data_IF_383761087835
#
_entry.id   IF_383761087835
#
_cell.length_a   1.000
_cell.length_b   1.000
_cell.length_c   1.000
_cell.angle_alpha   90.00
_cell.angle_beta   90.00
_cell.angle_gamma   90.00
#
_symmetry.space_group_name_H-M   'P 1'
#
loop_
_entity.id
_entity.type
_entity.pdbx_description
1 polymer ?
#
# COMPACT_ATOMS: atom_id res chain seq x y z
N UNK A 1 -3.61 16.42 30.68
CA UNK A 1 -5.01 15.65 29.96
C UNK A 1 -4.81 13.95 30.72
N UNK A 2 -6.08 13.05 30.68
CA UNK A 2 -5.74 11.71 30.66
C UNK A 2 -5.40 11.05 29.75
N UNK A 3 -4.31 10.11 29.90
CA UNK A 3 -3.86 8.84 28.94
C UNK A 3 -5.07 8.27 28.21
N UNK A 4 -6.03 8.12 28.78
CA UNK A 4 -7.49 7.52 28.02
C UNK A 4 -7.61 8.08 26.89
N UNK A 5 -7.52 9.43 26.67
CA UNK A 5 -8.17 9.85 25.61
C UNK A 5 -6.97 10.14 24.41
N UNK A 6 -5.84 9.99 24.50
CA UNK A 6 -4.88 9.53 23.59
C UNK A 6 -4.62 8.15 23.07
N UNK A 7 -5.50 7.26 23.80
CA UNK A 7 -5.97 5.80 24.02
C UNK A 7 -6.90 5.20 23.06
N UNK A 8 -8.02 6.56 22.48
CA UNK A 8 -9.09 6.55 22.36
C UNK A 8 -8.79 7.08 20.51
N UNK A 9 -7.80 8.13 20.68
CA UNK A 9 -7.58 8.60 18.84
C UNK A 9 -7.41 7.39 17.79
N UNK A 10 -6.36 6.74 18.40
CA UNK A 10 -5.92 4.95 17.49
C UNK A 10 -6.98 4.49 17.16
N UNK A 11 -8.20 4.90 17.28
CA UNK A 11 -9.16 3.36 16.54
C UNK A 11 -8.28 3.54 15.23
N UNK A 12 -7.28 2.66 14.90
CA UNK A 12 -6.81 2.20 14.13
C UNK A 12 -7.22 1.86 12.83
N UNK A 13 -6.98 3.43 12.38
CA UNK A 13 -7.32 3.81 10.70
C UNK A 13 -6.41 2.43 10.17
N UNK A 14 -7.01 1.46 9.23
CA UNK A 14 -6.34 1.22 8.29
C UNK A 14 -6.02 1.57 7.26
N UNK A 15 -4.28 2.21 7.57
CA UNK A 15 -3.70 3.09 6.26
C UNK A 15 -3.65 2.41 5.37
N UNK A 16 -3.92 0.46 4.83
CA UNK A 16 -3.42 0.17 3.59
C UNK A 16 -5.02 0.14 3.02
N UNK A 17 -6.24 0.51 3.96
CA UNK A 17 -7.49 0.63 2.97
C UNK A 17 -7.22 1.87 2.85
N UNK A 18 -6.88 2.88 3.60
CA UNK A 18 -6.88 4.39 2.88
C UNK A 18 -6.24 4.42 1.55
N UNK A 19 -5.01 4.00 1.40
CA UNK A 19 -4.26 3.49 0.27
C UNK A 19 -5.44 3.10 -0.87
N UNK A 20 -5.88 2.16 -0.87
CA UNK A 20 -6.58 1.68 -1.92
C UNK A 20 -8.06 2.53 -2.31
N UNK A 21 -8.36 3.09 -1.58
CA UNK A 21 -9.70 4.44 -1.34
C UNK A 21 -8.86 5.45 -2.51
N UNK A 22 -8.06 5.93 -1.78
CA UNK A 22 -7.22 6.93 -2.44
C UNK A 22 -6.54 6.43 -3.69
N UNK A 23 -6.39 5.85 -4.01
CA UNK A 23 -6.09 4.90 -5.64
C UNK A 23 -7.03 4.90 -6.58
N UNK A 24 -8.48 4.17 -6.14
CA UNK A 24 -9.57 4.65 -6.71
C UNK A 24 -10.03 6.11 -6.88
N UNK A 25 -9.68 6.67 -6.30
CA UNK A 25 -10.31 8.24 -6.39
C UNK A 25 -9.59 8.91 -7.19
N UNK A 26 -8.15 8.59 -7.56
CA UNK A 26 -7.39 9.15 -8.54
C UNK A 26 -7.10 8.35 -10.08
N UNK A 27 -7.11 7.08 -9.87
CA UNK A 27 -6.87 6.43 -11.08
C UNK A 27 -8.25 4.96 -11.53
N UNK A 28 -8.19 5.11 -12.63
CA UNK A 28 -9.36 4.22 -13.47
C UNK A 28 -8.54 2.78 -13.91
N UNK A 29 -7.93 2.80 -13.10
CA UNK A 29 -7.00 1.14 -13.35
C UNK A 29 -6.93 0.91 -11.82
N UNK A 30 -7.56 -0.43 -11.70
CA UNK A 30 -7.90 -1.60 -10.51
C UNK A 30 -5.83 -1.39 -9.93
N UNK A 31 -5.48 -1.55 -8.83
CA UNK A 31 -4.22 -1.60 -8.12
C UNK A 31 -3.68 -3.14 -7.88
N UNK A 32 -4.87 -3.68 -7.91
CA UNK A 32 -4.98 -5.10 -6.99
C UNK A 32 -6.26 -5.77 -7.64
N UNK A 33 -6.02 -6.70 -8.77
CA UNK A 33 -7.63 -7.27 -9.27
C UNK A 33 -7.92 -8.92 -8.20
N UNK A 34 -6.39 -9.31 -7.97
CA UNK A 34 -6.48 -10.63 -7.48
C UNK A 34 -7.12 -12.02 -8.15
N UNK A 35 -7.17 -11.99 -9.55
CA UNK A 35 -8.71 -12.50 -10.31
C UNK A 35 -7.59 -13.43 -11.07
N UNK A 36 -7.90 -15.01 -11.56
CA UNK A 36 -7.08 -15.60 -12.22
C UNK A 36 -7.89 -15.26 -13.38
N UNK A 37 -7.04 -15.80 -14.39
CA UNK A 37 -8.01 -16.22 -16.29
C UNK A 37 -9.51 -16.33 -16.36
N UNK A 38 -10.31 -16.43 -15.12
CA UNK A 38 -11.23 -16.95 -15.54
C UNK A 38 -12.36 -15.99 -14.53
N UNK A 39 -11.35 -15.03 -14.26
CA UNK A 39 -12.50 -13.94 -13.39
C UNK A 39 -12.50 -13.84 -12.17
N UNK A 40 -11.88 -15.40 -11.49
CA UNK A 40 -12.22 -15.56 -9.94
C UNK A 40 -11.22 -15.40 -8.97
N UNK A 41 -11.68 -15.10 -7.69
CA UNK A 41 -10.36 -14.61 -7.02
C UNK A 41 -9.72 -15.63 -6.84
N UNK A 42 -8.24 -15.66 -6.19
CA UNK A 42 -7.54 -16.26 -5.89
C UNK A 42 -6.16 -16.06 -5.34
N UNK A 43 -6.46 -16.06 -4.29
CA UNK A 43 -4.76 -15.94 -3.32
C UNK A 43 -3.81 -16.31 -3.94
N UNK A 44 -3.41 -17.03 -4.78
CA UNK A 44 -2.54 -16.96 -5.61
C UNK A 44 -1.94 -15.99 -6.47
N UNK A 45 -2.90 -15.64 -7.21
CA UNK A 45 -3.16 -14.60 -8.14
C UNK A 45 -2.64 -12.99 -7.02
N UNK A 46 -3.81 -12.90 -6.20
CA UNK A 46 -3.62 -11.86 -5.30
C UNK A 46 -2.25 -11.64 -4.79
N UNK A 47 -1.79 -12.34 -4.35
CA UNK A 47 -0.27 -12.70 -3.67
C UNK A 47 0.62 -12.58 -4.43
N UNK A 48 0.64 -12.74 -5.85
CA UNK A 48 1.92 -12.49 -7.32
C UNK A 48 1.88 -10.99 -7.28
N UNK A 49 0.39 -10.42 -7.62
CA UNK A 49 0.29 -8.99 -7.55
C UNK A 49 0.72 -8.39 -6.73
N UNK A 50 1.04 -8.37 -4.98
CA UNK A 50 1.29 -7.83 -4.16
C UNK A 50 2.95 -8.12 -4.21
N UNK A 51 3.33 -9.11 -4.72
CA UNK A 51 4.56 -9.12 -4.86
C UNK A 51 5.34 -8.34 -6.28
N UNK A 52 4.43 -7.94 -7.03
CA UNK A 52 5.07 -7.55 -8.21
C UNK A 52 5.23 -5.73 -7.54
N UNK A 53 4.12 -5.56 -6.91
CA UNK A 53 4.12 -3.67 -6.25
C UNK A 53 5.11 -3.61 -5.51
N UNK A 54 5.34 -4.71 -4.32
CA UNK A 54 6.06 -4.85 -2.85
C UNK A 54 7.15 -5.49 -2.74
N UNK A 55 7.21 -5.42 -4.19
CA UNK A 55 8.55 -6.95 -3.73
C UNK A 55 7.95 -7.86 -3.01
N UNK A 56 9.53 -8.74 -2.95
CA UNK A 56 9.35 -10.29 -2.20
C UNK A 56 8.96 -9.66 -0.25
N UNK A 57 8.15 -10.26 0.15
CA UNK A 57 7.46 -10.11 1.60
C UNK A 57 8.60 -10.63 2.34
N UNK A 58 8.54 -9.77 3.61
CA UNK A 58 10.04 -9.46 4.46
C UNK A 58 9.91 -11.15 4.98
N UNK A 59 10.75 -11.46 5.79
CA UNK A 59 11.06 -12.55 6.72
C UNK A 59 10.13 -12.96 8.00
N UNK A 60 9.48 -11.86 8.64
CA UNK A 60 9.11 -11.47 9.61
C UNK A 60 7.64 -11.79 9.27
N UNK A 61 6.83 -11.37 8.23
CA UNK A 61 5.57 -11.63 7.42
C UNK A 61 5.58 -13.05 7.29
N UNK A 62 6.66 -13.46 6.81
CA UNK A 62 6.30 -14.49 6.27
C UNK A 62 6.39 -15.94 7.06
N UNK A 63 6.94 -15.61 8.53
CA UNK A 63 7.34 -16.09 9.45
C UNK A 63 5.44 -16.17 10.52
N UNK A 64 4.54 -15.33 10.10
CA UNK A 64 3.23 -15.07 11.09
C UNK A 64 2.69 -16.62 10.63
N UNK A 65 2.88 -16.61 9.61
CA UNK A 65 1.51 -17.53 9.27
C UNK A 65 2.27 -18.81 8.60
N UNK A 66 1.87 -20.30 8.90
CA UNK A 66 1.94 -21.31 8.33
C UNK A 66 1.31 -21.46 7.25
N UNK A 67 1.08 -21.26 6.63
CA UNK A 67 0.48 -20.89 5.12
C UNK A 67 1.33 -20.56 4.00
N UNK A 68 2.56 -19.31 4.62
CA UNK A 68 3.32 -18.79 3.81
C UNK A 68 4.12 -19.76 3.37
N UNK A 69 4.14 -21.11 3.77
CA UNK A 69 5.30 -22.09 3.25
C UNK A 69 4.38 -22.94 1.75
N UNK A 70 3.11 -22.16 1.99
CA UNK A 70 2.60 -22.81 0.66
C UNK A 70 3.15 -21.96 -0.73
N UNK A 71 3.30 -21.04 -0.37
CA UNK A 71 3.71 -19.62 -1.18
C UNK A 71 5.35 -19.20 -1.66
N UNK A 72 5.67 -19.08 -0.67
CA UNK A 72 6.97 -19.42 -0.49
C UNK A 72 8.12 -20.53 -0.66
N UNK A 73 9.58 -20.25 -0.90
CA UNK A 73 10.56 -21.31 -0.12
C UNK A 73 11.26 -21.04 1.00
N UNK A 74 12.42 -21.79 1.56
CA UNK A 74 12.70 -21.63 2.83
C UNK A 74 13.68 -19.96 2.50
N UNK A 75 14.03 -20.08 1.51
CA UNK A 75 14.81 -18.18 1.21
C UNK A 75 14.01 -17.41 0.71
N UNK A 76 12.60 -17.35 0.83
CA UNK A 76 11.36 -16.94 0.70
C UNK A 76 11.53 -15.98 -0.81
N UNK A 77 11.69 -17.23 -2.08
CA UNK A 77 11.40 -17.04 -3.02
C UNK A 77 10.01 -17.28 -3.31
N UNK A 78 9.30 -16.71 -4.69
CA UNK A 78 7.90 -17.49 -4.80
C UNK A 78 8.25 -18.39 -5.63
N UNK A 79 7.09 -19.13 -5.40
CA UNK A 79 6.86 -20.92 -5.85
C UNK A 79 6.21 -20.96 -7.33
N UNK A 80 5.98 -19.92 -7.58
CA UNK A 80 5.57 -19.71 -9.06
C UNK A 80 4.18 -20.72 -9.31
N UNK A 81 3.26 -20.50 -8.09
CA UNK A 81 1.57 -20.58 -7.93
C UNK A 81 0.80 -19.88 -8.78
N UNK A 82 1.49 -18.45 -9.26
CA UNK A 82 0.60 -18.25 -10.54
C UNK A 82 1.83 -16.84 -11.14
N UNK A 83 1.91 -16.52 -11.95
CA UNK A 83 2.80 -15.60 -12.86
C UNK A 83 2.79 -14.35 -12.17
N UNK A 84 3.62 -14.11 -11.66
CA UNK A 84 4.22 -12.47 -10.62
C UNK A 84 4.03 -11.55 -12.36
N UNK A 85 3.10 -10.52 -11.88
CA UNK A 85 2.96 -9.49 -13.48
C UNK A 85 4.07 -8.48 -13.42
N UNK A 86 4.40 -8.53 -14.76
CA UNK A 86 5.52 -7.50 -15.14
C UNK A 86 5.02 -6.54 -15.09
N UNK A 87 4.46 -5.38 -14.14
CA UNK A 87 3.60 -4.30 -14.10
C UNK A 87 3.82 -3.56 -12.73
N UNK A 88 4.49 -2.46 -13.00
CA UNK A 88 5.09 -1.62 -11.68
C UNK A 88 3.51 -0.52 -11.67
N UNK A 89 3.78 0.50 -10.49
CA UNK A 89 2.32 1.29 -9.80
C UNK A 89 2.77 2.16 -11.11
N UNK A 90 4.08 2.99 -11.50
CA UNK A 90 3.68 4.00 -12.51
C UNK A 90 3.05 3.99 -13.77
N UNK A 91 3.64 2.31 -14.02
CA UNK A 91 2.56 1.97 -15.38
C UNK A 91 1.24 1.62 -15.26
N UNK A 92 0.30 1.64 -14.08
CA UNK A 92 -1.07 1.78 -13.70
C UNK A 92 -1.43 3.03 -13.57
N UNK A 93 -0.44 4.17 -13.39
CA UNK A 93 -0.56 5.32 -12.95
C UNK A 93 -0.25 6.15 -14.16
N UNK A 94 -0.72 5.95 -15.11
CA UNK A 94 -0.69 6.72 -16.88
C UNK A 94 -1.47 7.55 -16.67
N UNK A 95 -2.69 7.83 -16.00
CA UNK A 95 -3.98 8.84 -16.15
C UNK A 95 -3.60 9.63 -14.77
N UNK A 96 -2.89 9.67 -13.81
CA UNK A 96 -1.97 10.84 -13.18
C UNK A 96 -1.08 11.47 -13.72
N UNK A 97 -1.37 12.53 -13.92
CA UNK A 97 -0.42 13.37 -14.87
C UNK A 97 -0.32 14.66 -13.85
N UNK A 98 0.64 15.26 -14.32
CA UNK A 98 1.61 16.85 -13.45
C UNK A 98 2.17 16.49 -12.46
N UNK A 99 2.65 17.62 -11.84
CA UNK A 99 3.93 17.70 -10.71
C UNK A 99 3.48 16.20 -9.49
N UNK A 100 1.76 16.41 -9.19
CA UNK A 100 1.53 15.32 -8.28
C UNK A 100 1.71 13.90 -8.23
N UNK A 101 1.89 13.65 -9.23
CA UNK A 101 1.84 12.22 -9.78
C UNK A 101 2.72 11.36 -8.56
N UNK A 102 3.97 11.79 -8.49
CA UNK A 102 5.60 11.12 -7.54
C UNK A 102 5.19 11.42 -6.38
N UNK A 103 4.74 12.91 -5.80
CA UNK A 103 3.89 12.74 -4.16
C UNK A 103 3.47 11.51 -4.19
N UNK A 104 2.28 11.35 -5.06
CA UNK A 104 1.32 10.83 -4.66
C UNK A 104 1.75 9.09 -4.50
N UNK A 105 2.52 8.68 -5.30
CA UNK A 105 3.30 7.56 -5.45
C UNK A 105 4.36 7.16 -4.67
N UNK A 106 4.96 8.11 -4.27
CA UNK A 106 5.29 7.95 -3.04
C UNK A 106 4.82 7.79 -1.55
N UNK A 107 4.00 8.68 -1.38
CA UNK A 107 2.80 8.37 -0.18
C UNK A 107 1.95 7.32 -0.23
N UNK A 108 1.49 7.00 -1.56
CA UNK A 108 0.75 5.07 -1.55
C UNK A 108 2.30 4.02 -0.98
N UNK A 109 2.80 3.68 -1.50
CA UNK A 109 3.92 3.55 -1.31
C UNK A 109 4.53 3.46 0.23
N UNK A 110 4.21 4.02 0.85
CA UNK A 110 4.25 4.46 2.40
C UNK A 110 3.71 3.63 2.78
N UNK A 111 2.29 3.85 2.92
CA UNK A 111 0.90 2.86 3.51
C UNK A 111 1.21 1.47 2.70
N UNK A 112 1.21 1.42 1.97
CA UNK A 112 1.45 0.13 1.11
C UNK A 112 2.31 -0.77 1.70
N UNK A 113 2.40 -1.66 3.03
CA UNK A 113 3.93 -2.10 3.36
C UNK A 113 3.01 -3.33 4.15
N UNK A 114 4.07 -4.62 3.39
CA UNK A 114 3.47 -6.01 3.89
C UNK A 114 3.39 -6.35 5.36
N UNK A 115 3.68 -5.46 5.91
CA UNK A 115 3.73 -5.60 7.45
C UNK A 115 2.95 -4.21 8.08
N UNK A 116 1.74 -4.66 8.91
CA UNK A 116 0.94 -3.22 9.70
C UNK A 116 2.03 -2.32 10.70
N UNK A 117 3.08 -2.76 10.60
CA UNK A 117 4.05 -1.93 12.14
C UNK A 117 4.85 -1.38 11.27
N UNK A 118 5.52 -1.44 10.18
CA UNK A 118 5.80 -0.60 9.09
C UNK A 118 5.08 0.20 8.24
N UNK A 119 3.58 0.65 8.79
CA UNK A 119 2.91 1.32 8.04
C UNK A 119 3.19 2.41 8.91
N UNK A 120 3.27 4.03 8.36
CA UNK A 120 3.22 5.42 9.00
C UNK A 120 1.35 5.25 10.11
N UNK A 121 1.32 5.87 10.96
CA UNK A 121 0.25 6.05 11.29
C UNK A 121 -0.44 7.34 10.76
N UNK A 122 -2.05 7.23 10.57
CA UNK A 122 -2.79 8.03 10.20
C UNK A 122 -1.83 9.93 10.11
N UNK A 123 -1.67 9.49 11.51
CA UNK A 123 -1.10 11.38 11.62
C UNK A 123 0.27 11.50 10.58
N UNK A 124 0.95 10.58 11.03
CA UNK A 124 2.15 10.72 10.21
C UNK A 124 1.80 11.05 8.20
N UNK A 125 0.68 9.76 7.99
CA UNK A 125 0.61 9.62 6.89
C UNK A 125 -0.04 10.84 6.35
N UNK A 126 -0.79 12.05 7.09
CA UNK A 126 -1.18 13.30 6.55
C UNK A 126 -0.25 14.32 6.97
N UNK A 127 1.17 14.35 7.43
CA UNK A 127 2.08 15.61 7.56
C UNK A 127 3.00 14.84 6.47
N UNK A 128 2.70 13.88 5.09
CA UNK A 128 4.09 13.64 4.53
C UNK A 128 3.70 15.15 3.79
N UNK A 129 4.51 15.15 3.56
CA UNK A 129 5.09 16.52 2.31
C UNK A 129 4.14 16.68 1.39
N UNK A 130 3.84 15.85 0.06
CA UNK A 130 2.51 16.01 -0.69
C UNK A 130 1.69 16.65 -0.05
N UNK A 131 1.28 15.80 1.27
CA UNK A 131 -0.22 15.98 1.38
C UNK A 131 -0.19 17.59 1.90
N UNK A 132 0.75 17.63 2.60
CA UNK A 132 0.81 19.67 3.34
C UNK A 132 0.91 20.15 2.37
N UNK A 133 1.51 20.04 0.94
CA UNK A 133 1.40 21.16 0.09
C UNK A 133 -0.07 20.95 -0.55
N UNK A 134 -0.88 19.71 -0.85
CA UNK A 134 -1.84 19.83 -1.09
C UNK A 134 -3.09 20.72 -0.64
N UNK A 135 -3.26 20.34 1.11
CA UNK A 135 -4.02 21.08 2.00
C UNK A 135 -3.54 22.43 2.44
N UNK A 136 -2.94 23.51 1.78
CA UNK A 136 -2.33 24.58 1.67
C UNK A 136 -1.73 24.90 2.86
N UNK A 137 -1.50 24.13 3.83
CA UNK A 137 -0.81 24.46 5.07
C UNK A 137 0.07 24.98 5.11
N UNK A 138 1.21 24.40 4.07
CA UNK A 138 2.49 25.40 4.52
C UNK A 138 2.75 26.98 4.50
N UNK A 139 1.31 27.74 3.58
CA UNK A 139 1.50 28.67 3.48
C UNK A 139 0.79 29.83 4.13
N UNK A 140 0.40 29.45 5.81
CA UNK A 140 -0.05 30.17 6.73
C UNK A 140 0.30 31.32 7.56
N UNK A 141 2.23 31.24 7.21
CA UNK A 141 2.82 32.06 8.28
C UNK A 141 3.40 33.12 6.81
N UNK A 142 2.42 34.47 6.51
CA UNK A 142 3.23 35.85 6.57
C UNK A 142 1.78 35.81 5.79
N UNK A 143 1.10 37.14 6.58
CA UNK A 143 0.59 38.55 6.66
C UNK A 143 0.15 39.10 7.90
#
# INVERSE_FOLDING_TARGET
MPKALSDFEEREVDIWNVAMVAWDIVSTSTLIDGKNPDGVFDDRCHLAELVAFLGPPPPEFRQRSQLSSVFWDNAGKWKGLAPIPDKTLEDLAINIKGEDKEGFLRWLQRALQWNPDDRPTALELLYDEWMMKGLKLGNKTES
#
